data_IF_927555427163
#
_entry.id   IF_927555427163
#
_cell.length_a   1.000
_cell.length_b   1.000
_cell.length_c   1.000
_cell.angle_alpha   90.00
_cell.angle_beta   90.00
_cell.angle_gamma   90.00
#
_symmetry.space_group_name_H-M   'P 1'
#
loop_
_entity.id
_entity.type
_entity.pdbx_description
1 polymer ?
#
# COMPACT_ATOMS: atom_id res chain seq x y z
N UNK A 1 -4.70 22.54 -28.32
CA UNK A 1 -5.74 22.47 -27.32
C UNK A 1 -6.95 23.39 -27.92
N UNK A 2 -7.29 23.49 -28.90
CA UNK A 2 -8.42 24.74 -29.66
C UNK A 2 -8.74 25.71 -28.78
N UNK A 3 -9.76 25.91 -27.84
CA UNK A 3 -9.78 27.20 -27.37
C UNK A 3 -9.40 27.12 -25.74
N UNK A 4 -8.79 26.01 -25.35
CA UNK A 4 -8.28 25.76 -24.20
C UNK A 4 -6.91 25.96 -23.99
N UNK A 5 -6.62 26.13 -22.61
CA UNK A 5 -5.44 26.86 -22.53
C UNK A 5 -4.13 25.72 -22.61
N UNK A 6 -3.08 26.10 -23.10
CA UNK A 6 -2.20 24.93 -23.59
C UNK A 6 -0.87 25.48 -22.32
N UNK A 7 -0.74 24.54 -21.46
CA UNK A 7 0.95 24.55 -20.58
C UNK A 7 1.73 24.40 -21.32
N UNK A 8 2.66 24.49 -20.60
CA UNK A 8 4.45 24.84 -21.11
C UNK A 8 4.44 22.66 -21.53
N UNK A 9 4.10 21.97 -20.55
CA UNK A 9 4.34 20.50 -20.64
C UNK A 9 3.56 20.26 -21.22
N UNK A 10 2.42 21.11 -22.46
CA UNK A 10 1.77 20.21 -23.92
C UNK A 10 0.11 19.70 -22.78
N UNK A 11 -0.03 19.94 -21.81
CA UNK A 11 -1.36 19.94 -21.44
C UNK A 11 -1.97 20.98 -22.13
N UNK A 12 -3.44 20.39 -22.13
CA UNK A 12 -4.69 21.09 -22.36
C UNK A 12 -6.05 21.79 -20.79
N UNK A 13 -5.53 22.69 -20.70
CA UNK A 13 -7.00 22.54 -19.41
C UNK A 13 -8.03 23.83 -19.89
N UNK A 14 -8.96 23.63 -19.44
CA UNK A 14 -10.35 24.72 -19.50
C UNK A 14 -10.50 25.18 -18.73
N UNK A 15 -10.44 26.76 -18.30
CA UNK A 15 -10.99 27.48 -17.44
C UNK A 15 -10.30 27.34 -15.90
N UNK A 16 -9.17 27.17 -16.04
CA UNK A 16 -8.46 26.77 -14.65
C UNK A 16 -7.17 27.16 -15.00
N UNK A 17 -7.27 28.30 -15.12
CA UNK A 17 -6.34 29.49 -15.03
C UNK A 17 -6.40 30.15 -13.21
N UNK A 18 -5.43 30.79 -12.81
CA UNK A 18 -5.29 31.51 -11.54
C UNK A 18 -6.07 30.62 -10.42
N UNK A 19 -6.46 29.70 -10.43
CA UNK A 19 -7.43 29.35 -9.29
C UNK A 19 -6.51 28.76 -8.20
N UNK A 20 -4.87 29.24 -8.30
CA UNK A 20 -4.27 28.20 -7.00
C UNK A 20 -4.06 26.93 -6.74
N UNK A 21 -4.06 25.52 -7.92
CA UNK A 21 -4.49 24.82 -8.11
C UNK A 21 -3.09 24.64 -9.69
N UNK A 22 -2.40 23.52 -9.27
CA UNK A 22 -1.57 23.40 -10.69
C UNK A 22 -1.91 22.21 -11.11
N UNK A 23 -3.50 22.79 -12.13
CA UNK A 23 -3.80 21.94 -13.06
C UNK A 23 -2.93 21.12 -14.05
N UNK A 24 -2.21 22.61 -14.48
CA UNK A 24 -0.98 21.65 -15.90
C UNK A 24 -0.02 20.91 -15.14
N UNK A 25 0.72 20.96 -14.08
CA UNK A 25 1.24 20.00 -13.35
C UNK A 25 3.03 20.93 -13.17
N UNK A 26 3.07 22.15 -13.83
CA UNK A 26 3.94 22.59 -14.57
C UNK A 26 4.01 23.93 -14.03
N UNK A 27 2.72 24.15 -13.16
CA UNK A 27 2.11 25.94 -12.86
C UNK A 27 2.49 26.67 -14.00
N UNK A 28 2.25 26.65 -14.99
CA UNK A 28 2.18 27.67 -16.00
C UNK A 28 0.78 28.01 -16.24
N UNK A 29 -0.28 27.65 -15.66
CA UNK A 29 -2.02 27.90 -15.39
C UNK A 29 -1.73 29.14 -14.73
N UNK A 30 -0.82 28.98 -13.41
CA UNK A 30 -0.60 30.04 -12.21
C UNK A 30 0.27 31.13 -12.16
N UNK A 31 0.89 31.06 -13.20
CA UNK A 31 1.11 32.75 -13.54
C UNK A 31 0.81 33.99 -13.95
N UNK A 32 0.02 33.94 -13.13
CA UNK A 32 -1.25 35.57 -13.27
C UNK A 32 -0.59 36.51 -12.81
N UNK A 33 -1.02 37.44 -14.02
CA UNK A 33 -0.65 38.78 -13.87
C UNK A 33 -2.16 39.57 -13.54
N UNK A 34 -0.88 40.19 -11.73
CA UNK A 34 -2.14 41.17 -11.32
C UNK A 34 -3.57 40.79 -10.72
N UNK A 35 -3.93 39.31 -11.08
CA UNK A 35 -5.00 38.78 -10.77
C UNK A 35 -4.71 37.99 -9.68
N UNK A 36 -5.67 38.58 -8.50
CA UNK A 36 -5.71 37.59 -7.25
C UNK A 36 -6.36 36.00 -7.41
N UNK A 37 -5.59 34.92 -6.72
CA UNK A 37 -6.26 33.48 -7.58
C UNK A 37 -7.76 33.50 -7.04
N UNK A 38 -8.61 32.84 -7.81
CA UNK A 38 -9.47 32.14 -7.14
C UNK A 38 -9.47 30.89 -7.11
N UNK A 39 -9.58 30.44 -5.57
CA UNK A 39 -9.20 29.06 -5.26
C UNK A 39 -11.12 28.11 -5.37
N UNK A 40 -10.59 27.35 -5.46
CA UNK A 40 -11.98 26.32 -5.92
C UNK A 40 -12.22 25.93 -4.27
N UNK A 41 -11.87 25.82 -3.59
CA UNK A 41 -12.46 25.93 -1.80
C UNK A 41 -12.05 27.01 -1.35
N UNK A 42 -12.17 28.02 -2.28
CA UNK A 42 -12.05 29.73 -1.36
C UNK A 42 -11.36 29.61 -0.13
N UNK A 43 -11.93 29.27 1.45
CA UNK A 43 -11.10 29.68 2.44
C UNK A 43 -11.20 28.57 3.34
N UNK A 44 -11.49 27.40 2.60
CA UNK A 44 -11.53 26.00 3.49
C UNK A 44 -10.60 25.45 3.71
N UNK A 45 -9.71 25.09 4.58
CA UNK A 45 -8.28 24.78 4.41
C UNK A 45 -8.77 23.21 4.40
N UNK A 46 -7.74 22.39 3.08
CA UNK A 46 -8.40 21.17 2.41
C UNK A 46 -6.66 20.54 2.64
N UNK A 47 -6.41 19.38 2.97
CA UNK A 47 -5.15 18.82 3.23
C UNK A 47 -5.48 17.80 2.11
N UNK A 48 -4.22 17.72 1.22
CA UNK A 48 -4.06 16.54 0.39
C UNK A 48 -4.13 15.46 1.72
N UNK A 49 -4.43 14.31 1.07
CA UNK A 49 -4.36 12.98 2.06
C UNK A 49 -3.32 11.94 1.13
N UNK A 50 -2.45 11.41 1.50
CA UNK A 50 -1.49 10.50 0.67
C UNK A 50 -2.27 9.08 0.44
N UNK A 51 -3.18 8.50 1.67
CA UNK A 51 -4.25 7.42 1.06
C UNK A 51 -5.28 7.97 0.59
N UNK A 52 -5.67 9.42 -0.28
CA UNK A 52 -6.20 9.51 -1.74
C UNK A 52 -5.39 9.23 -2.36
N UNK A 53 -3.77 9.61 -2.47
CA UNK A 53 -3.13 9.94 -3.85
C UNK A 53 -3.00 8.59 -4.01
N UNK A 54 -2.21 7.33 -2.93
CA UNK A 54 -2.33 6.12 -3.68
C UNK A 54 -3.28 5.50 -4.21
N UNK A 55 -4.60 5.89 -4.26
CA UNK A 55 -5.23 5.67 -5.00
C UNK A 55 -5.14 5.41 -6.73
N UNK A 56 -4.95 3.93 -7.14
CA UNK A 56 -4.98 3.07 -8.92
C UNK A 56 -3.30 3.19 -8.92
N UNK A 57 -2.53 3.32 -7.62
CA UNK A 57 -1.32 2.42 -7.91
C UNK A 57 -1.55 1.64 -9.24
N UNK A 58 0.04 1.78 -9.78
CA UNK A 58 0.63 0.51 -10.30
C UNK A 58 0.54 -0.80 -9.60
N UNK A 59 0.08 -1.85 -10.32
CA UNK A 59 0.71 -3.02 -9.40
C UNK A 59 1.32 -4.39 -10.46
N UNK A 60 2.40 -4.80 -10.04
CA UNK A 60 3.05 -5.80 -10.67
C UNK A 60 2.35 -7.43 -9.94
N UNK A 61 1.17 -7.92 -10.86
CA UNK A 61 0.57 -9.20 -10.67
C UNK A 61 1.45 -10.59 -10.11
N UNK A 62 2.51 -10.19 -10.48
CA UNK A 62 3.64 -11.89 -10.18
C UNK A 62 3.53 -11.60 -8.65
N UNK A 63 3.82 -10.49 -7.76
CA UNK A 63 4.37 -10.16 -6.69
C UNK A 63 3.02 -9.12 -5.43
N UNK A 64 2.48 -8.96 -6.77
CA UNK A 64 1.46 -7.83 -5.86
C UNK A 64 2.06 -6.60 -5.26
N UNK A 65 2.53 -6.52 -6.16
CA UNK A 65 3.69 -5.38 -5.29
C UNK A 65 3.39 -4.08 -6.28
N UNK A 66 2.91 -3.11 -5.29
CA UNK A 66 2.40 -1.67 -5.65
C UNK A 66 3.87 -1.05 -6.60
N UNK A 67 3.43 0.03 -7.65
CA UNK A 67 4.28 0.70 -8.50
C UNK A 67 3.82 1.98 -8.48
N UNK A 68 4.71 2.49 -9.57
CA UNK A 68 4.26 4.30 -9.29
C UNK A 68 2.73 4.21 -9.94
N UNK A 69 2.15 5.46 -9.27
CA UNK A 69 0.95 5.89 -9.93
C UNK A 69 0.59 6.11 -11.14
N UNK A 70 0.11 6.02 -11.88
CA UNK A 70 -0.16 6.38 -13.36
C UNK A 70 -0.88 8.16 -13.58
N UNK A 71 -2.49 7.77 -12.30
CA UNK A 71 -2.64 8.77 -12.31
C UNK A 71 -2.63 10.31 -11.36
N UNK A 72 -2.80 11.06 -12.25
CA UNK A 72 -2.73 12.78 -11.66
C UNK A 72 -3.70 12.61 -10.52
N UNK A 73 -3.48 12.01 -9.46
CA UNK A 73 -4.60 12.80 -8.38
C UNK A 73 -4.01 13.87 -7.17
N UNK A 74 -3.15 14.61 -8.13
CA UNK A 74 -3.20 16.26 -7.80
C UNK A 74 -4.08 17.15 -8.57
N UNK A 75 -4.64 16.42 -9.70
CA UNK A 75 -5.50 16.89 -10.33
C UNK A 75 -7.18 16.95 -10.06
N UNK A 76 -7.51 18.68 -9.55
CA UNK A 76 -8.86 18.52 -9.10
C UNK A 76 -9.94 18.88 -10.43
N UNK A 77 -9.65 19.13 -11.59
CA UNK A 77 -10.40 19.63 -12.37
C UNK A 77 -11.58 20.69 -12.08
N UNK A 78 -10.41 22.01 -11.10
CA UNK A 78 -11.35 23.08 -10.73
C UNK A 78 -12.91 22.85 -9.75
N UNK A 79 -12.44 21.41 -9.45
CA UNK A 79 -13.39 20.74 -8.28
C UNK A 79 -13.01 21.23 -7.02
N UNK A 80 -13.82 21.50 -5.60
CA UNK A 80 -13.67 21.41 -4.30
C UNK A 80 -14.97 20.13 -3.61
N UNK A 81 -14.42 18.75 -4.24
CA UNK A 81 -15.59 17.99 -3.71
C UNK A 81 -14.58 17.62 -2.46
N UNK A 82 -15.01 17.82 -1.48
CA UNK A 82 -14.75 17.03 -0.39
C UNK A 82 -15.28 16.44 0.63
N UNK A 83 -14.22 15.50 1.15
CA UNK A 83 -14.30 13.86 1.66
C UNK A 83 -13.83 14.27 3.45
N UNK A 84 -15.16 13.44 4.82
CA UNK A 84 -14.87 14.34 5.73
C UNK A 84 -14.20 12.87 6.57
N UNK A 85 -12.90 13.42 6.83
CA UNK A 85 -11.94 12.44 7.91
C UNK A 85 -12.52 13.19 9.19
N UNK A 86 -12.47 12.18 10.00
CA UNK A 86 -13.03 12.10 11.81
C UNK A 86 -13.26 13.33 12.18
N UNK A 87 -11.95 14.51 11.84
CA UNK A 87 -11.53 15.98 12.61
C UNK A 87 -11.58 16.68 11.23
N UNK A 88 -11.47 16.80 10.37
CA UNK A 88 -10.62 17.53 9.09
C UNK A 88 -11.55 17.41 7.69
N UNK A 89 -11.56 17.85 6.83
CA UNK A 89 -11.82 17.59 5.22
C UNK A 89 -10.61 17.36 4.42
N UNK A 90 -10.72 16.38 3.52
CA UNK A 90 -9.83 15.57 2.41
C UNK A 90 -10.00 16.27 1.06
N UNK A 91 -9.62 16.92 0.00
CA UNK A 91 -9.85 17.12 -0.85
C UNK A 91 -9.83 15.59 -1.93
N UNK A 92 -10.95 15.55 -2.81
CA UNK A 92 -10.91 14.47 -3.95
C UNK A 92 -10.88 14.32 -5.11
N UNK A 93 -9.59 13.87 -5.42
CA UNK A 93 -9.11 13.96 -7.24
C UNK A 93 -9.98 14.03 -8.13
N UNK A 94 -10.01 14.31 -9.13
CA UNK A 94 -10.69 14.20 -10.36
C UNK A 94 -10.65 13.19 -10.54
N UNK A 95 -9.67 12.21 -10.18
CA UNK A 95 -9.31 10.52 -10.73
C UNK A 95 -10.20 9.39 -9.75
N UNK A 96 -10.51 10.13 -8.66
CA UNK A 96 -11.04 9.45 -7.81
C UNK A 96 -12.95 9.74 -7.91
N UNK A 97 -13.24 8.74 -8.24
CA UNK A 97 -15.02 8.85 -8.52
C UNK A 97 -15.47 8.30 -7.13
N UNK A 98 -14.89 7.35 -6.12
CA UNK A 98 -15.59 7.21 -4.84
C UNK A 98 -14.19 7.54 -3.91
N UNK A 99 -14.49 7.26 -2.48
CA UNK A 99 -14.03 7.66 -1.52
C UNK A 99 -14.21 7.36 -0.15
N UNK A 100 -14.33 6.01 0.44
CA UNK A 100 -15.15 6.09 1.53
C UNK A 100 -14.30 5.07 2.65
N UNK A 101 -14.15 6.31 3.89
CA UNK A 101 -13.60 5.65 5.30
C UNK A 101 -14.67 4.30 6.16
N UNK A 102 -14.28 2.75 5.88
CA UNK A 102 -14.75 1.99 6.48
C UNK A 102 -14.29 1.31 7.74
N UNK A 103 -14.56 2.11 8.66
CA UNK A 103 -13.85 1.24 10.04
C UNK A 103 -14.14 0.00 10.44
N UNK A 104 -14.05 -1.36 9.90
CA UNK A 104 -14.45 -2.68 9.97
C UNK A 104 -13.33 -3.34 11.56
N UNK A 105 -13.68 -3.55 12.65
CA UNK A 105 -13.34 -3.96 14.04
C UNK A 105 -13.30 -5.48 13.96
N UNK A 106 -12.10 -5.90 12.97
CA UNK A 106 -12.38 -7.57 12.70
C UNK A 106 -10.92 -7.53 13.43
N UNK A 107 -10.68 -9.11 14.41
CA UNK A 107 -9.50 -9.56 14.55
C UNK A 107 -8.03 -9.24 14.43
N UNK A 108 -7.79 -9.25 13.03
CA UNK A 108 -6.85 -8.53 12.36
C UNK A 108 -7.04 -7.44 12.14
N UNK A 109 -6.66 -6.28 13.02
CA UNK A 109 -6.93 -4.88 12.84
C UNK A 109 -6.23 -4.59 11.34
N UNK A 110 -7.19 -4.13 10.11
CA UNK A 110 -6.68 -3.51 9.43
C UNK A 110 -7.91 -1.95 8.95
N UNK A 111 -7.06 -0.45 9.31
CA UNK A 111 -8.24 0.59 8.64
C UNK A 111 -8.31 -0.07 7.59
N UNK A 112 -9.45 0.23 6.84
CA UNK A 112 -9.63 -0.41 5.46
C UNK A 112 -10.46 0.79 4.88
N UNK A 113 -9.37 1.53 4.24
CA UNK A 113 -10.71 2.52 2.98
C UNK A 113 -10.99 2.31 2.04
N UNK A 114 -12.26 2.48 1.39
CA UNK A 114 -12.47 1.85 0.45
C UNK A 114 -12.52 2.82 -0.63
N UNK A 115 -11.71 2.59 -2.08
CA UNK A 115 -11.70 3.78 -3.24
C UNK A 115 -12.50 3.09 -4.45
N UNK A 116 -12.54 3.95 -5.52
CA UNK A 116 -13.02 3.42 -6.66
C UNK A 116 -12.44 4.78 -7.40
N UNK A 117 -11.82 4.15 -8.57
CA UNK A 117 -11.08 5.00 -9.64
C UNK A 117 -12.38 5.13 -10.91
N UNK A 118 -12.07 6.52 -11.03
CA UNK A 118 -13.11 7.42 -12.33
C UNK A 118 -12.67 6.51 -13.65
N UNK A 119 -13.47 5.79 -14.34
CA UNK A 119 -13.33 5.03 -15.66
C UNK A 119 -13.35 5.72 -16.98
N UNK A 120 -14.09 7.28 -16.73
CA UNK A 120 -14.06 7.82 -18.29
C UNK A 120 -12.97 9.12 -17.62
N UNK A 121 -12.54 9.58 -19.00
CA UNK A 121 -11.39 10.78 -18.57
C UNK A 121 -10.74 11.22 -17.61
N UNK A 122 -9.89 9.96 -17.39
CA UNK A 122 -8.65 10.08 -16.09
C UNK A 122 -7.92 11.07 -16.78
N UNK A 123 -7.31 11.57 -15.56
CA UNK A 123 -6.02 12.25 -16.13
C UNK A 123 -4.57 11.75 -15.76
N UNK A 124 -3.64 11.04 -16.77
CA UNK A 124 -2.59 10.52 -16.05
C UNK A 124 -1.20 11.31 -16.16
N UNK A 125 -0.53 11.08 -15.27
CA UNK A 125 0.91 11.76 -14.97
C UNK A 125 1.49 12.23 -16.45
N UNK A 126 2.08 13.18 -16.25
CA UNK A 126 2.98 13.65 -17.60
C UNK A 126 3.89 12.92 -17.66
N UNK A 127 4.75 12.07 -16.84
CA UNK A 127 5.81 10.79 -17.05
C UNK A 127 5.29 10.00 -17.52
N UNK A 128 4.09 9.07 -17.25
CA UNK A 128 3.51 7.98 -17.56
C UNK A 128 2.91 8.12 -19.13
N UNK A 129 2.21 9.42 -19.50
CA UNK A 129 2.31 10.02 -20.64
C UNK A 129 3.64 9.79 -21.99
N UNK A 130 4.36 10.09 -20.86
CA UNK A 130 5.83 11.15 -22.00
C UNK A 130 6.15 9.39 -22.25
N UNK A 131 6.43 8.51 -21.31
CA UNK A 131 6.77 7.08 -21.37
C UNK A 131 6.16 6.51 -22.31
N UNK A 132 4.78 6.46 -22.47
CA UNK A 132 4.25 5.57 -23.15
C UNK A 132 4.59 5.94 -25.14
N UNK A 133 4.54 7.78 -24.70
CA UNK A 133 5.03 8.21 -26.12
C UNK A 133 6.58 7.63 -27.01
N UNK A 134 6.88 7.74 -26.19
CA UNK A 134 8.65 7.07 -26.06
C UNK A 134 8.86 5.61 -26.86
N UNK A 135 7.64 4.96 -26.38
CA UNK A 135 7.48 3.32 -27.15
C UNK A 135 7.63 2.94 -28.29
N UNK A 136 8.54 2.29 -28.90
CA UNK A 136 8.99 2.04 -30.22
C UNK A 136 7.39 0.99 -30.72
N UNK A 137 6.87 1.64 -31.80
CA UNK A 137 5.44 0.81 -32.90
C UNK A 137 6.43 -0.36 -33.06
N UNK A 138 7.57 -0.53 -33.53
CA UNK A 138 8.27 -2.26 -33.42
C UNK A 138 8.04 -2.94 -32.06
N UNK A 139 7.58 -3.54 -31.56
CA UNK A 139 7.68 -4.48 -30.60
C UNK A 139 9.19 -4.89 -30.52
N UNK A 140 9.95 -3.79 -29.33
CA UNK A 140 11.31 -4.26 -28.83
C UNK A 140 10.91 -3.85 -27.20
N UNK A 141 11.29 -5.73 -26.59
CA UNK A 141 11.06 -6.47 -25.42
C UNK A 141 11.27 -5.69 -24.06
N UNK A 142 12.80 -4.53 -24.46
CA UNK A 142 13.70 -4.12 -23.49
C UNK A 142 12.47 -2.98 -23.24
N UNK A 143 12.23 -2.29 -23.69
CA UNK A 143 11.31 -1.00 -23.59
C UNK A 143 9.75 -1.07 -23.32
N UNK A 144 8.96 -1.90 -23.36
CA UNK A 144 8.06 -2.22 -22.85
C UNK A 144 8.51 -2.80 -21.67
N UNK A 145 9.06 -3.58 -21.17
CA UNK A 145 9.92 -4.36 -20.04
C UNK A 145 9.86 -2.91 -18.83
N UNK A 146 10.79 -2.35 -19.32
CA UNK A 146 10.97 -0.86 -18.56
C UNK A 146 9.74 -0.53 -17.96
N UNK A 147 9.06 -0.29 -18.71
CA UNK A 147 7.42 0.31 -18.22
C UNK A 147 7.23 -0.63 -17.17
N UNK A 148 6.87 -1.73 -17.85
CA UNK A 148 6.10 -2.60 -16.53
C UNK A 148 6.92 -2.81 -15.58
N UNK A 149 8.09 -2.52 -15.51
CA UNK A 149 8.68 -2.11 -14.36
C UNK A 149 8.49 -1.30 -13.29
N UNK A 150 8.64 -0.44 -14.03
CA UNK A 150 8.50 1.14 -13.38
C UNK A 150 7.09 0.96 -13.11
N UNK A 151 6.17 0.66 -13.59
CA UNK A 151 4.40 1.24 -13.57
C UNK A 151 3.40 0.01 -12.99
N UNK A 152 4.27 -1.33 -13.02
CA UNK A 152 3.33 -2.85 -13.19
C UNK A 152 2.92 -3.25 -14.65
N UNK A 153 1.79 -4.34 -14.23
CA UNK A 153 1.10 -5.24 -15.12
C UNK A 153 -0.13 -4.22 -15.35
N UNK A 154 -0.79 -3.93 -14.46
CA UNK A 154 -1.62 -3.74 -13.59
C UNK A 154 -2.19 -2.25 -12.94
N UNK A 155 -2.74 -1.67 -12.66
CA UNK A 155 -3.16 -0.63 -12.08
C UNK A 155 -4.95 -1.18 -10.88
N UNK A 156 -4.69 -0.45 -10.16
CA UNK A 156 -6.27 -0.65 -9.30
C UNK A 156 -7.10 0.24 -9.53
N UNK A 157 -7.98 -0.51 -10.35
CA UNK A 157 -9.55 0.35 -10.48
C UNK A 157 -10.20 0.83 -9.30
N UNK A 158 -9.93 -0.26 -8.31
CA UNK A 158 -10.89 -0.10 -6.56
C UNK A 158 -10.45 -0.73 -6.06
N UNK A 159 -10.15 -0.82 -4.32
CA UNK A 159 -9.47 -1.35 -3.35
C UNK A 159 -10.05 -0.97 -1.82
N UNK A 160 -9.20 -1.37 -1.34
CA UNK A 160 -9.37 -0.95 -0.01
C UNK A 160 -7.64 -0.70 0.63
N UNK A 161 -7.59 0.45 0.84
CA UNK A 161 -6.31 1.20 1.46
C UNK A 161 -6.22 1.47 2.93
N UNK A 162 -4.94 0.68 3.22
CA UNK A 162 -4.98 0.59 4.64
C UNK A 162 -3.31 0.22 5.10
N UNK A 163 -3.28 -1.01 6.02
CA UNK A 163 -2.71 -1.11 5.83
C UNK A 163 -2.66 -3.00 6.56
N UNK A 164 -1.81 -3.98 6.40
CA UNK A 164 -2.04 -5.43 6.74
C UNK A 164 -0.77 -5.96 7.89
N UNK A 165 -1.20 -5.70 9.06
CA UNK A 165 -0.17 -6.62 10.22
C UNK A 165 -0.95 -7.60 10.44
N UNK A 166 0.37 -8.60 10.33
CA UNK A 166 -0.03 -10.14 10.38
C UNK A 166 1.34 -10.36 11.38
N UNK A 167 1.28 -11.23 12.14
CA UNK A 167 2.60 -12.03 13.25
C UNK A 167 2.24 -13.30 13.31
N UNK A 168 3.01 -14.30 12.44
CA UNK A 168 3.20 -15.58 13.13
C UNK A 168 4.05 -16.05 13.90
N UNK A 169 3.73 -16.73 15.02
CA UNK A 169 4.67 -16.69 16.05
C UNK A 169 5.24 -19.04 15.83
N UNK A 170 6.24 -18.86 15.78
CA UNK A 170 6.85 -20.11 15.63
C UNK A 170 6.97 -20.60 17.03
N UNK A 171 6.08 -21.51 17.59
CA UNK A 171 6.47 -21.96 18.63
C UNK A 171 6.85 -23.27 19.28
N UNK A 172 7.98 -23.72 20.02
CA UNK A 172 8.54 -25.00 20.02
C UNK A 172 7.58 -25.61 20.83
N UNK A 173 7.39 -27.22 20.25
CA UNK A 173 6.26 -27.89 21.09
C UNK A 173 6.87 -28.61 22.06
N UNK A 174 8.40 -28.74 21.99
CA UNK A 174 9.11 -29.80 22.89
C UNK A 174 9.18 -28.97 24.36
N UNK A 175 9.66 -27.73 24.17
CA UNK A 175 9.78 -26.72 25.33
C UNK A 175 8.29 -26.45 25.52
N UNK A 176 7.18 -25.80 25.53
CA UNK A 176 5.47 -25.97 25.67
C UNK A 176 5.47 -26.94 26.43
N UNK A 177 5.91 -28.44 25.82
CA UNK A 177 4.97 -29.49 26.93
C UNK A 177 5.75 -29.67 28.35
N UNK A 178 7.46 -29.07 28.11
CA UNK A 178 8.71 -29.12 29.56
C UNK A 178 7.35 -28.28 30.45
N UNK A 179 6.67 -27.34 30.13
CA UNK A 179 6.49 -25.78 30.56
C UNK A 179 4.76 -26.47 30.96
N UNK A 180 4.64 -27.14 30.44
CA UNK A 180 2.85 -27.47 30.44
C UNK A 180 2.08 -26.18 29.77
N UNK A 181 2.58 -25.58 29.10
CA UNK A 181 1.94 -24.30 28.19
C UNK A 181 0.96 -25.20 27.20
N UNK A 182 0.28 -24.67 26.56
CA UNK A 182 -0.65 -24.51 25.53
C UNK A 182 -0.71 -23.54 24.86
N UNK A 183 -0.76 -23.19 23.61
CA UNK A 183 -1.32 -22.44 22.62
C UNK A 183 -2.12 -21.45 23.10
N UNK A 184 -2.98 -21.56 23.64
CA UNK A 184 -4.30 -20.84 24.54
C UNK A 184 -3.10 -20.21 25.52
N UNK A 185 -2.38 -20.24 26.28
CA UNK A 185 -1.41 -19.71 27.47
C UNK A 185 -0.64 -18.40 26.00
N UNK A 186 -0.51 -19.30 25.58
CA UNK A 186 0.81 -17.94 24.77
C UNK A 186 0.22 -16.81 24.08
N UNK A 187 -1.55 -17.05 23.90
CA UNK A 187 -2.65 -16.14 22.93
C UNK A 187 -3.02 -15.63 23.86
N UNK A 188 -3.28 -15.82 25.10
CA UNK A 188 -3.35 -14.70 26.56
C UNK A 188 -2.53 -13.83 26.72
N UNK A 189 -1.06 -14.74 27.19
CA UNK A 189 0.02 -13.84 27.72
C UNK A 189 0.62 -12.90 26.15
N UNK A 190 0.26 -13.01 25.25
CA UNK A 190 -0.02 -12.05 23.96
C UNK A 190 -0.68 -11.09 24.13
N UNK A 191 -2.14 -11.11 25.61
CA UNK A 191 -2.83 -10.23 25.42
C UNK A 191 -3.64 -10.15 24.19
N UNK A 192 -3.70 -11.14 23.24
CA UNK A 192 -4.78 -10.47 22.12
C UNK A 192 -5.97 -10.50 22.40
N UNK A 193 -7.05 -11.03 23.85
CA UNK A 193 -7.86 -10.49 24.00
C UNK A 193 -8.21 -8.96 24.75
N UNK A 194 -6.93 -8.42 24.47
CA UNK A 194 -7.70 -7.24 25.16
C UNK A 194 -7.77 -6.42 23.42
N UNK A 195 -9.28 -6.57 23.71
CA UNK A 195 -9.73 -5.27 22.53
C UNK A 195 -9.57 -3.88 22.94
N UNK A 196 -9.13 -3.11 22.21
CA UNK A 196 -8.52 -1.66 22.80
C UNK A 196 -9.75 -0.83 23.58
N UNK A 197 -9.44 -1.33 25.02
CA UNK A 197 -10.34 -0.55 25.89
C UNK A 197 -8.99 0.51 26.46
N UNK A 198 -8.66 1.21 25.81
CA UNK A 198 -8.42 3.03 25.70
C UNK A 198 -9.50 3.85 26.12
N UNK A 199 -9.90 3.31 27.75
CA UNK A 199 -10.89 3.97 28.75
C UNK A 199 -10.06 3.14 29.69
N UNK A 200 -9.55 4.14 30.80
CA UNK A 200 -8.92 3.90 32.01
C UNK A 200 -9.87 3.28 33.12
N UNK A 201 -10.05 2.09 33.18
CA UNK A 201 -11.17 0.90 33.79
C UNK A 201 -10.83 -0.45 33.52
N UNK A 202 -9.95 -0.94 34.84
CA UNK A 202 -9.54 -1.84 34.97
C UNK A 202 -10.35 -3.02 34.12
N UNK A 203 -9.33 -4.08 33.08
CA UNK A 203 -9.88 -5.39 32.90
C UNK A 203 -9.39 -6.38 34.16
N UNK A 204 -10.52 -6.73 35.11
CA UNK A 204 -10.33 -7.95 35.67
C UNK A 204 -10.41 -9.68 34.88
N UNK A 205 -8.93 -9.51 34.89
CA UNK A 205 -8.29 -10.60 33.93
C UNK A 205 -7.51 -11.41 35.59
N UNK A 206 -8.20 -12.60 35.80
CA UNK A 206 -7.78 -13.37 37.38
C UNK A 206 -6.38 -13.35 36.75
N UNK A 207 -5.82 -12.96 38.26
CA UNK A 207 -4.44 -12.42 38.55
C UNK A 207 -3.25 -13.81 38.64
N UNK A 208 -4.08 -14.79 38.81
CA UNK A 208 -2.95 -16.29 38.94
C UNK A 208 -2.76 -16.09 37.49
N UNK A 209 -2.75 -15.49 36.26
CA UNK A 209 -2.30 -16.28 34.88
C UNK A 209 -1.34 -14.45 35.26
N UNK A 210 -0.98 -13.69 36.04
CA UNK A 210 -0.21 -12.72 35.39
C UNK A 210 1.23 -12.39 35.82
N UNK A 211 1.55 -13.59 36.55
CA UNK A 211 2.87 -13.77 37.44
C UNK A 211 4.10 -14.22 37.10
N UNK A 212 3.59 -16.22 37.17
CA UNK A 212 4.55 -16.84 36.62
C UNK A 212 4.73 -17.50 35.28
N UNK A 213 3.67 -17.61 34.53
CA UNK A 213 3.72 -18.55 33.16
C UNK A 213 4.07 -16.94 32.13
N UNK A 214 3.38 -15.92 32.43
CA UNK A 214 3.97 -14.69 31.46
C UNK A 214 5.80 -14.09 31.78
N UNK A 215 6.57 -14.19 32.15
CA UNK A 215 7.54 -13.75 32.67
C UNK A 215 8.04 -13.57 31.27
N UNK A 216 8.30 -11.57 31.54
CA UNK A 216 9.12 -11.02 30.15
C UNK A 216 10.13 -12.26 29.93
N UNK A 217 10.34 -12.28 28.61
CA UNK A 217 10.79 -13.21 27.51
C UNK A 217 10.65 -14.27 26.52
N UNK A 218 9.48 -14.38 25.93
CA UNK A 218 9.39 -15.35 25.24
C UNK A 218 8.89 -16.98 26.19
N UNK A 219 8.75 -16.88 27.50
CA UNK A 219 8.15 -17.87 27.78
C UNK A 219 9.88 -19.16 28.01
N UNK A 220 10.61 -18.60 29.00
CA UNK A 220 12.04 -19.33 29.10
C UNK A 220 11.93 -20.61 29.86
N UNK A 221 12.68 -21.24 29.31
CA UNK A 221 12.85 -22.78 30.44
C UNK A 221 13.48 -22.20 31.89
N UNK A 222 13.36 -22.55 33.15
CA UNK A 222 14.55 -22.24 34.00
C UNK A 222 15.76 -22.45 33.81
N UNK A 223 16.49 -21.33 33.98
CA UNK A 223 18.51 -21.03 33.90
C UNK A 223 18.95 -22.05 33.92
N UNK A 224 18.98 -23.44 33.47
CA UNK A 224 20.50 -24.24 33.76
C UNK A 224 21.73 -23.55 34.50
N UNK A 225 22.55 -24.53 35.02
CA UNK A 225 23.54 -23.95 35.63
C UNK A 225 24.43 -23.46 34.57
N UNK A 226 24.53 -23.54 33.28
CA UNK A 226 25.45 -23.46 32.12
C UNK A 226 24.26 -22.09 31.67
N UNK A 227 23.57 -21.42 31.80
CA UNK A 227 23.38 -20.78 31.64
C UNK A 227 22.49 -20.30 30.33
N UNK A 228 21.62 -21.72 29.49
CA UNK A 228 21.15 -21.25 28.48
C UNK A 228 19.69 -21.50 29.14
N UNK A 229 18.69 -20.50 28.57
CA UNK A 229 17.66 -20.97 28.82
C UNK A 229 16.73 -21.20 27.32
N UNK A 230 15.97 -21.78 27.07
CA UNK A 230 15.37 -22.30 25.71
C UNK A 230 13.87 -21.10 25.86
N UNK A 231 13.60 -20.63 24.72
CA UNK A 231 12.66 -19.97 24.36
C UNK A 231 11.66 -20.55 24.26
N UNK A 232 10.18 -20.07 24.80
CA UNK A 232 8.76 -21.09 23.93
C UNK A 232 9.24 -20.61 22.07
N UNK A 233 8.76 -19.31 22.34
CA UNK A 233 8.92 -19.00 20.84
C UNK A 233 9.75 -18.84 20.20
N UNK A 234 10.46 -19.68 19.06
CA UNK A 234 11.37 -19.55 18.50
C UNK A 234 12.01 -18.38 17.21
N UNK A 235 10.79 -17.93 16.81
CA UNK A 235 11.20 -17.20 15.95
C UNK A 235 9.44 -16.20 15.72
N UNK A 236 9.79 -14.88 15.14
CA UNK A 236 8.28 -14.61 14.45
C UNK A 236 8.23 -13.85 13.07
N UNK A 237 7.46 -15.13 11.89
CA UNK A 237 7.44 -14.26 10.69
C UNK A 237 6.73 -13.42 10.83
N UNK A 238 7.11 -12.02 10.35
CA UNK A 238 6.10 -10.69 10.10
C UNK A 238 5.17 -10.81 9.02
N UNK A 239 4.20 -10.69 8.07
CA UNK A 239 3.28 -10.22 7.06
C UNK A 239 2.80 -8.68 7.21
N UNK A 240 3.94 -7.83 7.09
CA UNK A 240 3.60 -6.34 7.62
C UNK A 240 3.91 -5.90 6.51
N UNK A 241 2.36 -5.39 6.15
CA UNK A 241 2.35 -4.29 4.68
C UNK A 241 1.61 -3.01 4.79
N UNK A 242 2.49 -1.53 4.52
CA UNK A 242 2.10 -0.73 4.96
C UNK A 242 3.02 -0.05 5.66
N UNK A 243 2.53 1.39 6.17
CA UNK A 243 3.58 2.18 7.26
C UNK A 243 5.07 2.59 7.01
N UNK A 244 5.59 3.48 8.00
CA UNK A 244 6.41 4.10 7.48
C UNK A 244 8.25 2.94 7.23
N UNK A 245 8.52 3.23 6.32
CA UNK A 245 10.25 2.45 6.55
C UNK A 245 10.63 2.76 7.77
N UNK A 246 10.66 3.72 8.51
CA UNK A 246 11.44 3.94 9.80
C UNK A 246 10.82 2.96 10.88
N UNK A 247 9.69 2.45 11.05
CA UNK A 247 9.08 1.60 11.38
C UNK A 247 9.34 -0.01 11.09
N UNK A 248 9.19 0.02 9.79
CA UNK A 248 9.36 -1.32 8.90
C UNK A 248 10.70 -1.92 8.94
N UNK A 249 11.67 -1.22 9.61
CA UNK A 249 13.05 -1.46 9.60
C UNK A 249 13.32 -1.57 11.45
N UNK A 250 12.92 -0.58 12.27
CA UNK A 250 13.16 -1.05 13.25
C UNK A 250 12.38 -2.20 14.13
N UNK A 251 11.14 -2.80 13.14
CA UNK A 251 10.34 -4.17 13.51
C UNK A 251 11.10 -5.25 12.65
N UNK A 252 12.01 -5.16 12.10
CA UNK A 252 12.44 -6.05 11.18
C UNK A 252 13.68 -6.46 12.14
N UNK A 253 14.60 -5.08 12.68
CA UNK A 253 15.76 -5.44 13.52
C UNK A 253 15.02 -6.31 14.65
N UNK A 254 13.99 -5.84 15.44
CA UNK A 254 13.43 -6.06 16.39
C UNK A 254 13.30 -7.87 16.78
N UNK A 255 12.51 -8.02 15.26
CA UNK A 255 12.29 -9.45 14.74
C UNK A 255 13.60 -10.22 14.65
N UNK A 256 14.94 -9.93 14.24
CA UNK A 256 16.03 -10.51 14.55
C UNK A 256 16.80 -10.59 15.04
N UNK A 257 16.11 -10.21 16.18
CA UNK A 257 16.96 -10.41 17.90
C UNK A 257 16.99 -12.39 18.22
N UNK A 258 17.77 -12.47 19.25
CA UNK A 258 18.00 -13.49 19.89
C UNK A 258 16.64 -13.95 20.15
N UNK A 259 15.41 -12.90 21.03
CA UNK A 259 14.74 -12.99 21.74
C UNK A 259 13.62 -11.95 21.30
N UNK A 260 12.66 -12.44 20.20
CA UNK A 260 12.12 -11.16 19.27
C UNK A 260 10.57 -10.56 20.18
N UNK A 261 10.53 -9.43 20.88
CA UNK A 261 9.41 -9.25 21.49
C UNK A 261 9.06 -7.72 20.54
N UNK A 262 7.87 -8.09 20.31
CA UNK A 262 6.61 -7.26 20.11
C UNK A 262 5.72 -7.42 20.65
N UNK A 263 5.19 -5.85 21.17
CA UNK A 263 4.03 -5.00 22.25
C UNK A 263 2.95 -4.46 21.39
N UNK A 264 2.17 -4.34 22.24
CA UNK A 264 0.80 -3.59 21.89
C UNK A 264 1.49 -2.06 20.99
N UNK A 265 2.62 -1.53 21.54
CA UNK A 265 2.67 -0.26 21.16
C UNK A 265 3.44 -0.31 19.91
N UNK A 266 4.16 -1.59 19.24
CA UNK A 266 4.44 -1.34 18.02
C UNK A 266 3.24 -1.61 16.97
N UNK A 267 1.88 -1.89 17.32
CA UNK A 267 0.85 -2.13 16.56
C UNK A 267 0.51 -0.40 16.29
N UNK A 268 0.65 0.38 17.22
CA UNK A 268 -0.26 1.66 17.45
C UNK A 268 0.63 2.39 16.60
N UNK A 269 2.01 2.30 17.07
CA UNK A 269 2.82 3.12 15.96
C UNK A 269 2.74 2.96 14.88
N UNK A 270 2.83 1.77 14.15
CA UNK A 270 2.46 1.06 12.87
C UNK A 270 1.14 1.67 12.08
N UNK A 271 -0.02 1.37 13.15
CA UNK A 271 -0.99 1.95 12.69
C UNK A 271 -0.96 3.42 12.20
N UNK A 272 -0.76 4.52 13.01
CA UNK A 272 -0.42 5.49 13.23
C UNK A 272 0.30 6.26 11.82
N UNK A 273 0.59 5.35 11.56
CA UNK A 273 1.43 5.75 10.35
C UNK A 273 1.53 5.53 8.81
N UNK A 274 0.30 4.63 9.17
CA UNK A 274 -0.37 4.39 8.01
C UNK A 274 -1.46 5.70 7.20
N UNK A 275 -1.79 6.20 7.99
CA UNK A 275 -2.49 8.07 7.19
C UNK A 275 -1.64 8.41 6.25
N UNK A 276 -0.14 8.24 6.19
CA UNK A 276 1.05 9.01 5.23
C UNK A 276 1.49 7.97 4.59
N UNK A 277 1.25 6.74 4.84
CA UNK A 277 2.30 5.49 4.18
C UNK A 277 1.29 3.88 3.91
N UNK A 278 0.02 4.49 3.69
CA UNK A 278 -0.83 3.74 3.09
C UNK A 278 -0.55 2.24 1.78
N UNK A 279 -1.11 1.60 1.84
CA UNK A 279 -0.96 0.35 1.00
C UNK A 279 -2.33 -0.37 0.52
N UNK A 280 -2.34 -0.78 -0.84
CA UNK A 280 -3.69 -1.35 -1.35
C UNK A 280 -3.61 -2.68 -0.57
N UNK A 281 -4.79 -2.90 -0.13
CA UNK A 281 -5.09 -4.59 0.40
C UNK A 281 -5.77 -5.37 -0.78
N UNK A 282 -7.07 -4.82 -0.76
CA UNK A 282 -7.19 -5.56 -1.76
C UNK A 282 -7.97 -5.22 -2.74
N UNK A 283 -6.69 -5.16 -3.84
CA UNK A 283 -7.16 -4.23 -5.25
C UNK A 283 -8.25 -5.06 -5.95
N UNK A 284 -8.84 -4.53 -7.07
CA UNK A 284 -9.54 -4.89 -7.75
C UNK A 284 -8.47 -4.29 -9.18
N UNK A 285 -8.03 -4.84 -10.27
CA UNK A 285 -6.96 -5.05 -11.20
C UNK A 285 -7.80 -4.65 -12.66
N UNK A 286 -6.91 -3.92 -13.51
CA UNK A 286 -7.69 -3.57 -14.46
C UNK A 286 -5.49 -3.58 -15.38
N UNK A 287 -5.58 -4.37 -16.72
CA UNK A 287 -4.31 -4.21 -17.26
C UNK A 287 -3.97 -2.57 -17.74
N UNK A 288 -2.65 -2.46 -17.29
CA UNK A 288 -2.39 -0.92 -17.75
C UNK A 288 -2.27 -0.49 -18.92
N UNK A 289 -1.86 -1.64 -20.13
CA UNK A 289 -2.67 -0.97 -21.32
C UNK A 289 -3.79 -0.44 -21.89
N UNK A 290 -4.63 -0.81 -21.15
CA UNK A 290 -6.31 -0.47 -21.19
C UNK A 290 -5.82 1.64 -21.14
N UNK A 291 -4.96 1.89 -20.09
CA UNK A 291 -4.37 3.34 -19.70
C UNK A 291 -3.92 3.93 -21.04
N UNK A 292 -3.54 3.09 -22.26
CA UNK A 292 -2.92 3.96 -23.27
C UNK A 292 -4.07 4.70 -23.92
N UNK A 293 -3.61 6.26 -23.80
CA UNK A 293 -5.08 7.01 -24.71
C UNK A 293 -5.18 7.00 -26.60
N UNK A 294 -5.78 7.29 -26.87
CA UNK A 294 -6.50 7.06 -28.27
C UNK A 294 -6.07 7.88 -29.07
N UNK A 295 -5.55 9.22 -28.51
CA UNK A 295 -5.48 10.04 -29.38
C UNK A 295 -3.32 10.58 -29.27
N UNK A 296 -2.72 9.64 -28.92
CA UNK A 296 -1.54 9.60 -29.22
C UNK A 296 -0.82 9.27 -30.53
N UNK A 297 -0.15 9.30 -30.97
CA UNK A 297 0.40 8.42 -32.23
C UNK A 297 0.49 6.97 -32.28
N UNK A 298 0.22 6.49 -33.36
CA UNK A 298 0.23 4.96 -33.15
C UNK A 298 -0.26 3.66 -32.08
N UNK A 299 -1.49 4.82 -31.38
CA UNK A 299 -1.45 4.42 -29.99
C UNK A 299 -2.79 2.93 -30.06
N UNK A 300 -3.06 2.19 -30.96
CA UNK A 300 -3.16 1.21 -31.18
C UNK A 300 -2.34 0.16 -31.32
N UNK A 301 -1.26 -0.03 -31.83
CA UNK A 301 -0.21 -0.60 -31.97
C UNK A 301 0.50 -0.78 -31.10
N UNK A 302 1.23 0.53 -30.19
CA UNK A 302 1.64 0.44 -29.02
C UNK A 302 0.80 -0.22 -27.49
N UNK A 303 -0.95 -0.20 -28.31
CA UNK A 303 -1.37 -0.84 -26.75
C UNK A 303 -1.36 -2.20 -27.14
N UNK A 304 -1.57 -2.68 -28.16
CA UNK A 304 -1.75 -4.14 -28.66
C UNK A 304 -0.29 -4.71 -28.40
N UNK A 305 1.26 -3.91 -28.50
CA UNK A 305 2.34 -4.27 -28.20
C UNK A 305 2.98 -4.62 -26.77
N UNK A 306 1.65 -3.40 -25.92
CA UNK A 306 2.18 -3.30 -24.53
C UNK A 306 1.02 -4.69 -24.03
N UNK A 307 0.35 -4.98 -24.08
CA UNK A 307 -1.05 -5.83 -24.26
C UNK A 307 0.14 -7.39 -24.10
N UNK A 308 0.56 -7.36 -25.37
CA UNK A 308 1.81 -8.74 -26.18
C UNK A 308 2.96 -8.46 -24.60
N UNK A 309 3.85 -7.62 -24.13
CA UNK A 309 4.28 -7.32 -23.54
C UNK A 309 3.90 -7.90 -21.80
N UNK A 310 3.26 -7.86 -21.69
CA UNK A 310 2.41 -8.17 -20.28
C UNK A 310 1.86 -9.48 -20.41
N UNK A 311 1.49 -10.06 -21.11
CA UNK A 311 1.52 -11.58 -21.61
C UNK A 311 3.42 -12.16 -21.65
N UNK A 312 4.53 -11.96 -22.63
CA UNK A 312 5.44 -12.23 -22.41
C UNK A 312 5.75 -12.06 -20.71
N UNK A 313 5.67 -10.85 -20.39
CA UNK A 313 6.46 -10.77 -18.62
C UNK A 313 5.85 -11.53 -18.08
N UNK A 314 4.56 -11.78 -17.93
CA UNK A 314 3.55 -13.04 -17.20
C UNK A 314 4.63 -14.52 -17.43
N UNK A 315 4.43 -14.55 -18.53
CA UNK A 315 4.98 -16.03 -18.90
C UNK A 315 6.48 -16.21 -18.85
N UNK A 316 7.44 -15.25 -18.82
CA UNK A 316 8.53 -15.36 -18.52
C UNK A 316 8.92 -15.23 -17.05
N UNK A 317 8.21 -14.42 -16.25
CA UNK A 317 8.31 -15.23 -14.77
C UNK A 317 6.86 -15.91 -14.16
N UNK A 318 6.20 -16.67 -15.07
CA UNK A 318 5.50 -18.08 -14.37
C UNK A 318 6.31 -18.53 -13.52
N UNK A 319 5.60 -19.61 -12.83
CA UNK A 319 5.95 -20.42 -11.18
C UNK A 319 6.05 -21.38 -12.14
N UNK A 320 5.86 -21.74 -13.16
CA UNK A 320 5.92 -23.35 -13.96
C UNK A 320 7.48 -24.03 -14.91
N UNK A 321 8.36 -22.20 -14.18
CA UNK A 321 9.77 -22.50 -14.60
C UNK A 321 10.75 -22.60 -13.15
N UNK A 322 9.98 -22.58 -11.95
CA UNK A 322 10.77 -22.87 -10.70
C UNK A 322 10.88 -24.15 -10.36
N UNK A 323 11.45 -24.92 -10.15
CA UNK A 323 11.52 -26.37 -9.41
C UNK A 323 10.68 -26.29 -8.19
N UNK A 324 9.46 -27.45 -8.26
CA UNK A 324 8.95 -27.59 -6.68
C UNK A 324 9.30 -27.38 -5.56
N UNK A 325 8.88 -26.94 -4.59
CA UNK A 325 9.74 -26.62 -3.11
C UNK A 325 9.09 -28.07 -2.74
N UNK A 326 9.99 -28.69 -1.72
CA UNK A 326 9.90 -29.72 -0.83
C UNK A 326 8.59 -29.71 0.36
N UNK A 327 8.09 -30.96 0.94
CA UNK A 327 7.09 -30.83 1.69
C UNK A 327 5.90 -29.86 0.90
N UNK A 328 5.32 -30.38 0.30
CA UNK A 328 3.69 -29.45 -0.48
C UNK A 328 4.31 -28.33 -0.24
N UNK A 329 5.54 -27.27 0.08
CA UNK A 329 5.58 -25.78 -0.15
C UNK A 329 4.94 -25.39 -1.39
N UNK A 330 4.47 -24.47 -1.55
CA UNK A 330 4.02 -23.52 -2.92
C UNK A 330 5.03 -22.46 -3.24
N UNK A 331 5.16 -22.79 -4.64
CA UNK A 331 6.62 -22.18 -5.18
C UNK A 331 6.00 -20.28 -5.54
N UNK A 332 6.73 -19.71 -5.23
CA UNK A 332 5.94 -18.31 -5.95
C UNK A 332 7.28 -17.47 -6.77
N UNK A 333 7.21 -16.59 -7.63
CA UNK A 333 7.96 -15.70 -8.26
C UNK A 333 8.19 -14.16 -7.56
N UNK A 334 8.90 -13.39 -6.87
CA UNK A 334 9.00 -12.47 -6.77
C UNK A 334 10.16 -11.89 -7.77
N UNK A 335 10.51 -10.82 -8.37
CA UNK A 335 11.24 -10.35 -9.12
C UNK A 335 12.34 -11.22 -9.40
N UNK A 336 11.85 -12.38 -10.58
CA UNK A 336 12.28 -13.30 -10.99
C UNK A 336 13.19 -14.24 -10.57
N UNK A 337 13.16 -14.37 -8.82
CA UNK A 337 13.43 -15.40 -7.95
C UNK A 337 12.50 -16.31 -7.93
N UNK A 338 12.70 -17.71 -7.46
CA UNK A 338 12.01 -18.18 -7.11
C UNK A 338 11.91 -18.99 -5.87
N UNK A 339 11.21 -18.40 -4.63
CA UNK A 339 10.93 -18.37 -3.51
C UNK A 339 10.41 -19.99 -2.76
#
# INVERSE_FOLDING_TARGET
>A
CGNDFQCESGRCVKQLLCNGDNDCGDYSDETCDEEEPKPPCRNIDVEPSELVRTSGDGINILGMKTRRNVFDNDYYNGLCDRIRDTKSYVRKPWNVAAFVYQTRADKSFSTETYFQMRTRGPVLTSTFLEDIKSLPTQYEKGEYYSLLEMYGTHYTVSGTLGGKYELVYVLDSATMKSLEITSSDVEDCLNYKAGLNVTGGGVNVNPNLKGQKCKKGGFETETNPQGNSKPVVENIISFVDGGSIEFLTTLKEKLNSKNPQVDVRDYVEWASSLQDNPVVIKPKLSPISTLVPTDIKDAYIKRTNLERAIDDYINENHVCKCQPCQNGGTVIVIDGECI
#
